data_IF_211740743826
#
_entry.id   IF_211740743826
#
_cell.length_a   1.000
_cell.length_b   1.000
_cell.length_c   1.000
_cell.angle_alpha   90.00
_cell.angle_beta   90.00
_cell.angle_gamma   90.00
#
_symmetry.space_group_name_H-M   'P 1'
#
loop_
_entity.id
_entity.type
_entity.pdbx_description
1 polymer ?
#
# COMPACT_ATOMS: atom_id res chain seq x y z
N UNK A 1 -4.21 -26.73 44.30
CA UNK A 1 -2.90 -26.08 43.96
C UNK A 1 -2.30 -26.62 42.03
N UNK A 2 -3.41 -26.75 41.22
CA UNK A 2 -3.32 -27.22 40.74
C UNK A 2 -4.33 -26.44 39.13
N UNK A 3 -4.97 -26.03 39.22
CA UNK A 3 -6.02 -24.78 38.49
C UNK A 3 -5.09 -23.77 38.05
N UNK A 4 -4.34 -23.14 39.08
CA UNK A 4 -3.70 -21.85 38.47
C UNK A 4 -2.28 -21.86 37.65
N UNK A 5 -1.75 -23.01 38.05
CA UNK A 5 -0.93 -23.60 37.51
C UNK A 5 -1.09 -24.29 36.04
N UNK A 6 -2.11 -24.47 35.97
CA UNK A 6 -2.56 -25.18 34.53
C UNK A 6 -2.74 -23.95 33.74
N UNK A 7 -3.76 -23.21 33.90
CA UNK A 7 -4.34 -21.54 33.43
C UNK A 7 -3.18 -20.75 33.03
N UNK A 8 -1.50 -20.58 33.75
CA UNK A 8 0.00 -19.98 33.17
C UNK A 8 0.24 -20.64 32.02
N UNK A 9 0.06 -22.56 32.09
CA UNK A 9 0.75 -22.72 30.82
C UNK A 9 -0.12 -22.71 29.93
N UNK A 10 -1.05 -22.33 29.94
CA UNK A 10 -2.27 -22.11 28.71
C UNK A 10 -2.15 -20.69 28.29
N UNK A 11 -1.54 -19.10 28.97
CA UNK A 11 -1.78 -17.93 28.43
C UNK A 11 -0.32 -18.30 27.88
N UNK A 12 0.83 -19.12 28.47
CA UNK A 12 2.18 -19.29 27.63
C UNK A 12 2.03 -20.03 26.72
N UNK A 13 1.39 -21.16 26.24
CA UNK A 13 0.75 -21.71 24.93
C UNK A 13 0.27 -20.85 23.56
N UNK A 14 -0.20 -19.44 24.48
CA UNK A 14 -0.63 -18.94 23.05
C UNK A 14 0.41 -17.55 22.66
N UNK A 15 1.44 -17.35 23.71
CA UNK A 15 2.52 -16.53 23.06
C UNK A 15 3.38 -16.84 21.99
N UNK A 16 3.17 -18.13 22.49
CA UNK A 16 3.96 -18.97 21.12
C UNK A 16 4.12 -18.77 19.53
N UNK A 17 2.58 -18.90 18.98
CA UNK A 17 1.98 -18.58 18.00
C UNK A 17 2.25 -17.17 17.33
N UNK A 18 2.88 -16.29 17.97
CA UNK A 18 3.29 -15.33 17.35
C UNK A 18 4.24 -15.15 16.89
N UNK A 19 5.30 -16.15 16.89
CA UNK A 19 6.64 -16.60 15.41
C UNK A 19 6.23 -16.86 14.37
N UNK A 20 5.11 -17.06 13.78
CA UNK A 20 4.71 -16.93 12.64
C UNK A 20 6.20 -16.16 11.54
N UNK A 21 7.14 -16.94 11.00
CA UNK A 21 8.00 -16.34 10.27
C UNK A 21 7.48 -15.80 8.60
N UNK A 22 5.94 -15.01 8.69
CA UNK A 22 5.76 -14.53 8.26
C UNK A 22 4.82 -13.26 8.66
N UNK A 23 4.62 -11.54 7.60
CA UNK A 23 3.95 -10.91 8.12
C UNK A 23 2.76 -11.17 7.90
N UNK A 24 1.86 -10.66 9.43
CA UNK A 24 0.12 -10.79 9.92
C UNK A 24 -0.20 -9.95 8.95
N UNK A 25 -1.63 -10.34 8.53
CA UNK A 25 -2.31 -9.43 7.29
C UNK A 25 -2.47 -7.94 7.50
N UNK A 26 -2.41 -7.69 8.58
CA UNK A 26 -2.39 -6.11 9.67
C UNK A 26 -0.99 -5.75 9.68
N UNK A 27 -0.12 -6.29 9.64
CA UNK A 27 0.74 -5.80 9.27
C UNK A 27 1.15 -5.34 8.03
N UNK A 28 1.10 -6.32 7.16
CA UNK A 28 0.90 -6.65 5.13
C UNK A 28 0.20 -5.40 4.99
N UNK A 29 -1.48 -5.31 5.32
CA UNK A 29 -1.89 -3.65 5.35
C UNK A 29 -1.60 -2.16 5.87
N UNK A 30 -0.92 -2.06 6.72
CA UNK A 30 -0.52 -0.96 7.95
C UNK A 30 1.14 -0.80 6.79
N UNK A 31 1.67 -1.43 6.27
CA UNK A 31 3.17 -1.10 5.39
C UNK A 31 2.76 -0.51 4.18
N UNK A 32 1.79 -1.07 3.43
CA UNK A 32 1.32 -1.07 2.33
C UNK A 32 0.59 0.25 2.39
N UNK A 33 -0.02 0.73 2.88
CA UNK A 33 -0.19 2.08 3.50
C UNK A 33 0.62 2.91 4.10
N UNK A 34 1.24 2.68 4.56
CA UNK A 34 2.08 3.64 4.77
C UNK A 34 3.55 3.54 3.73
N UNK A 35 3.25 3.24 3.04
CA UNK A 35 4.01 3.29 1.38
C UNK A 35 3.27 4.15 0.70
N UNK A 36 1.66 3.86 0.37
CA UNK A 36 0.96 4.97 -0.48
C UNK A 36 0.88 6.14 0.06
N UNK A 37 0.76 6.29 1.24
CA UNK A 37 1.11 7.70 2.03
C UNK A 37 2.22 8.66 0.96
N UNK A 38 3.30 7.83 1.38
CA UNK A 38 4.56 8.58 1.36
C UNK A 38 4.29 8.98 -0.77
N UNK A 39 3.81 8.02 -1.28
CA UNK A 39 3.97 8.13 -2.87
C UNK A 39 3.38 9.42 -3.03
N UNK A 40 2.30 10.51 -2.38
CA UNK A 40 1.92 11.64 -2.64
C UNK A 40 0.50 11.80 -3.36
N UNK A 41 0.17 10.32 -3.70
CA UNK A 41 -1.21 9.90 -4.33
C UNK A 41 -2.46 10.68 -4.06
N UNK A 42 -2.51 10.89 -2.75
CA UNK A 42 -3.47 10.80 -1.57
C UNK A 42 -4.19 12.14 -2.29
N UNK A 43 -3.99 13.00 -3.10
CA UNK A 43 -5.03 13.83 -3.55
C UNK A 43 -5.56 13.86 -4.71
N UNK A 44 -5.33 12.92 -5.52
CA UNK A 44 -6.23 12.08 -6.72
C UNK A 44 -7.09 11.14 -6.10
N UNK A 45 -6.13 9.78 -5.44
CA UNK A 45 -7.04 8.87 -5.50
C UNK A 45 -6.77 8.24 -3.90
N UNK A 46 -7.92 7.64 -3.50
CA UNK A 46 -8.03 6.89 -2.33
C UNK A 46 -7.97 5.29 -2.03
N UNK A 47 -7.05 4.82 -1.52
CA UNK A 47 -7.01 3.54 -1.40
C UNK A 47 -7.64 2.40 -0.27
N UNK A 48 -8.88 1.65 -1.19
CA UNK A 48 -9.42 1.11 -0.37
C UNK A 48 -9.77 -0.59 -0.27
N UNK A 49 -10.33 -1.27 0.46
CA UNK A 49 -10.26 -2.86 0.59
C UNK A 49 -8.87 -3.57 0.36
N UNK A 50 -7.43 -2.59 0.83
CA UNK A 50 -6.55 -2.92 0.37
C UNK A 50 -6.53 -4.46 1.36
N UNK A 51 -5.97 -5.65 0.85
CA UNK A 51 -5.89 -7.37 1.26
C UNK A 51 -5.02 -7.90 0.42
N UNK A 52 -4.26 -8.54 1.16
CA UNK A 52 -3.22 -9.78 0.79
C UNK A 52 -3.97 -10.76 -0.02
N UNK A 53 -3.77 -10.53 -1.08
CA UNK A 53 -3.77 -11.68 -1.84
C UNK A 53 -3.04 -13.08 -2.19
N UNK A 54 -1.53 -13.08 -1.94
CA UNK A 54 -0.52 -14.11 -2.42
C UNK A 54 0.65 -13.57 -1.24
N UNK A 55 1.87 -14.65 -0.92
CA UNK A 55 2.38 -14.11 0.04
C UNK A 55 3.81 -15.62 0.06
N UNK A 56 4.93 -15.22 -0.32
CA UNK A 56 6.23 -16.17 -0.35
C UNK A 56 7.55 -15.39 -0.83
N UNK A 57 8.62 -15.79 0.42
CA UNK A 57 9.76 -15.82 0.51
C UNK A 57 10.46 -15.85 -1.24
N UNK A 58 11.73 -14.81 -1.29
CA UNK A 58 12.07 -15.33 -2.55
C UNK A 58 13.82 -14.23 -1.89
N UNK A 59 14.75 -15.49 -2.25
CA UNK A 59 16.29 -14.89 -1.74
C UNK A 59 16.80 -13.43 -0.06
N UNK A 60 15.96 -14.45 0.82
CA UNK A 60 15.61 -13.92 1.98
C UNK A 60 14.63 -13.08 2.46
N UNK A 61 14.07 -12.42 1.73
CA UNK A 61 13.01 -11.53 1.52
C UNK A 61 11.51 -11.83 1.76
N UNK A 62 10.45 -11.21 2.12
CA UNK A 62 8.80 -11.56 2.24
C UNK A 62 8.41 -11.38 0.68
N UNK A 63 7.83 -11.64 0.21
CA UNK A 63 7.20 -10.53 -0.90
C UNK A 63 5.65 -11.09 -0.64
N UNK A 64 5.24 -10.03 -0.62
CA UNK A 64 3.29 -9.46 -0.38
C UNK A 64 2.84 -9.28 -1.58
N UNK A 65 1.88 -9.65 -2.28
CA UNK A 65 1.24 -9.84 -3.42
C UNK A 65 -0.35 -9.03 -2.56
N UNK A 66 -0.91 -7.67 -2.90
CA UNK A 66 -1.47 -6.85 -2.12
C UNK A 66 -2.78 -6.62 -3.00
N UNK A 67 -3.74 -6.93 -2.95
CA UNK A 67 -5.02 -6.56 -4.02
C UNK A 67 -5.92 -5.14 -3.30
N UNK A 68 -5.86 -4.58 -4.09
CA UNK A 68 -6.35 -2.84 -3.80
C UNK A 68 -7.36 -2.32 -4.40
N UNK A 69 -8.00 -1.56 -4.20
CA UNK A 69 -9.12 -0.62 -5.30
C UNK A 69 -8.60 1.18 -5.04
N UNK A 70 -8.35 1.52 -6.12
CA UNK A 70 -7.87 2.84 -6.63
C UNK A 70 -9.07 3.35 -6.71
N UNK A 71 -9.56 4.58 -6.17
CA UNK A 71 -11.07 5.23 -5.77
C UNK A 71 -10.41 6.62 -6.29
N UNK A 72 -11.26 7.05 -7.64
CA UNK A 72 -10.74 8.56 -8.17
C UNK A 72 -11.38 9.71 -7.41
N UNK A 73 -10.85 10.62 -7.12
CA UNK A 73 -11.56 11.33 -6.42
C UNK A 73 -11.99 13.12 -7.01
N UNK A 74 -11.38 13.22 -8.25
CA UNK A 74 -11.97 13.62 -9.08
C UNK A 74 -11.79 13.68 -10.58
N UNK A 75 -12.38 14.57 -11.71
CA UNK A 75 -12.71 13.86 -13.07
C UNK A 75 -10.86 14.37 -13.04
N UNK A 76 -10.94 13.23 -14.15
CA UNK A 76 -9.52 13.54 -15.06
C UNK A 76 -9.17 15.01 -15.70
N UNK A 77 -10.37 16.03 -16.46
CA UNK A 77 -10.41 16.85 -16.41
C UNK A 77 -10.12 18.20 -15.28
N UNK A 78 -10.63 17.50 -14.20
CA UNK A 78 -10.61 18.45 -13.27
C UNK A 78 -8.87 18.16 -12.28
N UNK A 79 -8.50 16.98 -12.28
CA UNK A 79 -7.02 17.15 -12.23
C UNK A 79 -5.95 17.66 -12.89
N UNK A 80 -6.39 17.58 -14.48
CA UNK A 80 -5.57 18.09 -15.15
C UNK A 80 -5.25 19.75 -14.77
N UNK A 81 -6.70 20.43 -14.98
CA UNK A 81 -6.38 21.74 -14.59
C UNK A 81 -5.83 21.92 -13.06
N UNK A 82 -6.14 21.06 -12.23
CA UNK A 82 -5.87 20.99 -10.54
C UNK A 82 -3.94 21.42 -10.81
N UNK A 83 -3.44 20.53 -11.51
CA UNK A 83 -2.28 20.25 -11.42
C UNK A 83 -1.42 20.84 -12.74
N UNK A 84 -2.22 21.72 -14.22
CA UNK A 84 -1.57 22.86 -14.53
C UNK A 84 -1.42 24.23 -13.68
N UNK A 85 -2.77 24.78 -13.22
CA UNK A 85 -2.03 25.72 -12.58
C UNK A 85 -1.30 25.68 -11.27
N UNK A 86 -0.91 24.11 -11.11
CA UNK A 86 -0.40 24.20 -9.66
C UNK A 86 1.67 24.31 -10.32
N UNK A 87 1.50 23.90 -11.70
CA UNK A 87 3.03 24.18 -12.27
C UNK A 87 2.81 25.69 -12.90
N UNK A 88 2.22 26.49 -12.81
CA UNK A 88 2.24 27.93 -12.96
C UNK A 88 3.16 27.67 -14.59
N UNK A 89 4.04 29.01 -14.73
CA UNK A 89 4.59 28.59 -16.02
C UNK A 89 5.61 28.49 -16.20
N UNK A 90 6.14 27.90 -15.39
CA UNK A 90 7.62 26.62 -15.34
C UNK A 90 7.84 25.88 -16.56
N UNK A 91 8.23 26.10 -17.60
CA UNK A 91 8.51 25.31 -18.52
C UNK A 91 9.14 23.78 -18.04
N UNK A 92 9.94 23.72 -17.09
CA UNK A 92 10.78 22.26 -16.68
C UNK A 92 9.48 21.76 -15.63
N UNK A 93 8.49 22.19 -15.22
CA UNK A 93 7.86 21.57 -14.57
C UNK A 93 6.22 21.16 -14.95
N UNK A 94 5.93 22.28 -16.11
CA UNK A 94 4.78 21.68 -17.17
C UNK A 94 5.30 20.31 -17.81
N UNK A 95 6.70 20.10 -18.26
CA UNK A 95 7.36 18.78 -18.99
C UNK A 95 7.07 17.93 -18.15
N UNK A 96 7.31 18.05 -16.73
CA UNK A 96 7.53 17.01 -15.91
C UNK A 96 5.82 16.63 -15.88
N UNK A 97 5.31 17.34 -15.39
CA UNK A 97 3.46 17.49 -15.19
C UNK A 97 3.11 16.64 -16.66
N UNK A 98 3.40 16.95 -17.59
CA UNK A 98 2.97 16.30 -19.18
C UNK A 98 3.15 15.21 -18.77
N UNK A 99 4.33 14.53 -18.58
CA UNK A 99 4.99 13.22 -18.61
C UNK A 99 4.27 12.37 -17.65
N UNK A 100 3.77 13.04 -16.35
CA UNK A 100 3.36 12.19 -14.93
C UNK A 100 1.45 12.23 -15.84
N UNK A 101 0.88 13.19 -16.30
CA UNK A 101 -0.40 12.84 -16.68
C UNK A 101 -0.67 11.72 -17.81
N UNK A 102 0.20 11.82 -19.16
CA UNK A 102 0.15 10.56 -19.68
C UNK A 102 0.63 9.17 -19.37
N UNK A 103 1.47 9.30 -18.14
CA UNK A 103 1.54 8.03 -17.40
C UNK A 103 0.25 7.24 -16.92
N UNK A 104 -0.53 8.53 -16.16
CA UNK A 104 -1.95 8.18 -15.03
C UNK A 104 -2.95 8.04 -16.42
N UNK A 105 -2.87 8.59 -17.41
CA UNK A 105 -4.41 8.29 -18.74
C UNK A 105 -3.61 6.63 -19.34
N UNK A 106 -2.38 6.63 -19.65
CA UNK A 106 -2.31 5.17 -19.77
C UNK A 106 -2.49 4.16 -19.13
N UNK A 107 -2.35 4.06 -17.77
CA UNK A 107 -2.66 3.52 -16.20
C UNK A 107 -3.94 3.28 -16.27
N UNK A 108 -5.11 4.43 -16.46
CA UNK A 108 -5.92 4.40 -15.97
C UNK A 108 -6.91 5.15 -16.83
N UNK A 109 -6.68 5.68 -18.22
CA UNK A 109 -7.75 5.76 -18.91
C UNK A 109 -8.05 7.35 -18.36
N UNK A 110 -8.92 7.84 -19.40
CA UNK A 110 -9.22 9.20 -18.87
C UNK A 110 -10.80 8.77 -17.68
N UNK A 111 -10.83 9.17 -16.52
CA UNK A 111 -11.59 8.79 -15.13
C UNK A 111 -12.35 9.68 -14.84
N UNK A 112 -13.14 8.96 -14.45
CA UNK A 112 -14.60 10.09 -13.55
C UNK A 112 -14.22 9.92 -12.46
N UNK A 113 -15.20 11.23 -11.58
CA UNK A 113 -14.81 10.85 -9.93
C UNK A 113 -15.69 9.49 -9.15
N UNK A 114 -15.67 8.61 -8.27
CA UNK A 114 -15.49 7.98 -7.81
C UNK A 114 -15.43 6.58 -8.65
N UNK A 115 -15.19 6.27 -10.12
CA UNK A 115 -14.08 5.30 -10.45
C UNK A 115 -13.19 4.54 -9.80
N UNK A 116 -13.48 3.09 -9.79
CA UNK A 116 -12.61 2.75 -9.42
C UNK A 116 -11.98 1.74 -9.83
N UNK A 117 -10.82 1.56 -9.65
CA UNK A 117 -9.72 0.23 -10.36
C UNK A 117 -8.92 -0.34 -9.34
N UNK A 118 -9.50 -1.68 -9.80
CA UNK A 118 -8.69 -3.13 -8.77
C UNK A 118 -7.39 -3.35 -8.94
N UNK A 119 -6.23 -3.14 -8.66
CA UNK A 119 -4.92 -3.32 -8.65
C UNK A 119 -4.51 -4.32 -7.98
N UNK A 120 -3.32 -4.61 -8.33
CA UNK A 120 -2.43 -5.86 -7.80
C UNK A 120 -1.29 -5.24 -7.42
N UNK A 121 -0.33 -5.23 -6.59
CA UNK A 121 1.03 -5.01 -6.58
C UNK A 121 1.50 -5.52 -5.56
N UNK A 122 2.91 -6.32 -5.75
CA UNK A 122 3.57 -6.87 -5.09
C UNK A 122 4.61 -5.71 -3.86
N UNK A 123 4.62 -6.58 -2.83
CA UNK A 123 5.63 -5.17 -2.01
C UNK A 123 6.34 -6.35 -1.15
N UNK A 124 7.86 -5.88 -1.31
CA UNK A 124 9.01 -6.53 -0.82
C UNK A 124 9.45 -6.02 1.15
N UNK A 125 8.95 -6.95 1.62
CA UNK A 125 9.70 -6.81 3.14
C UNK A 125 10.59 -7.75 3.50
N UNK A 126 11.30 -6.77 4.96
CA UNK A 126 12.47 -7.48 5.04
C UNK A 126 12.19 -7.80 6.70
N UNK A 127 12.49 -8.23 7.26
CA UNK A 127 12.51 -8.82 8.86
C UNK A 127 13.65 -8.11 9.76
N UNK A 128 13.21 -7.32 10.31
CA UNK A 128 14.11 -6.59 11.52
C UNK A 128 13.63 -6.62 12.76
N UNK A 129 15.06 -6.37 13.44
CA UNK A 129 14.85 -6.62 14.95
C UNK A 129 13.52 -5.80 15.96
N UNK A 130 12.82 -4.97 14.97
CA UNK A 130 11.42 -4.31 15.42
C UNK A 130 10.54 -4.93 14.27
N UNK A 131 10.44 -5.96 13.64
CA UNK A 131 9.40 -7.05 13.08
C UNK A 131 9.62 -6.72 11.45
N UNK A 132 8.53 -6.80 10.57
CA UNK A 132 8.64 -6.28 9.62
C UNK A 132 8.73 -4.84 8.69
N UNK A 133 9.47 -4.85 7.90
CA UNK A 133 9.53 -3.64 7.20
C UNK A 133 9.57 -3.66 5.47
N UNK A 134 9.32 -2.17 5.01
CA UNK A 134 9.55 -2.59 3.78
C UNK A 134 11.34 -2.78 3.33
N UNK A 135 11.72 -3.46 2.24
CA UNK A 135 12.97 -3.48 1.83
C UNK A 135 12.77 -2.30 0.28
N UNK A 136 13.69 -1.21 1.16
CA UNK A 136 13.82 0.23 0.24
C UNK A 136 15.32 0.05 0.23
#
# INVERSE_FOLDING_TARGET
MGIARRLFLALFALSLAACSGKPSDSEATRLFNEENQRLGLADLFDIENAKRVNGYEKEGRYVVEMQFDVVVKMDYQEMVDALTRKAGDDFLARGQLNANIEVLQREYGKFTKGQRFTKKRPMVLQRTEAGWALAW
#
